data_IF_446952066774
#
_entry.id   IF_446952066774
#
_cell.length_a   1.000
_cell.length_b   1.000
_cell.length_c   1.000
_cell.angle_alpha   90.00
_cell.angle_beta   90.00
_cell.angle_gamma   90.00
#
_symmetry.space_group_name_H-M   'P 1'
#
loop_
_entity.id
_entity.type
_entity.pdbx_description
1 polymer ?
#
# COMPACT_ATOMS: atom_id res chain seq x y z
N UNK A 1 -51.88 -24.08 23.19
CA UNK A 1 -50.77 -22.37 23.34
C UNK A 1 -49.31 -22.00 23.99
N UNK A 2 -48.57 -21.80 23.28
CA UNK A 2 -47.03 -21.89 23.85
C UNK A 2 -46.05 -23.11 23.43
N UNK A 3 -45.54 -23.50 22.67
CA UNK A 3 -44.14 -23.76 22.05
C UNK A 3 -43.73 -22.86 21.62
N UNK A 4 -43.07 -21.94 22.08
CA UNK A 4 -42.08 -20.75 21.53
C UNK A 4 -40.84 -20.88 22.81
N UNK A 5 -39.56 -21.92 22.82
CA UNK A 5 -38.71 -21.30 23.20
C UNK A 5 -37.17 -22.02 22.06
N UNK A 6 -37.44 -20.91 21.19
CA UNK A 6 -36.51 -20.72 20.20
C UNK A 6 -34.92 -20.59 20.33
N UNK A 7 -34.19 -21.63 20.12
CA UNK A 7 -33.15 -21.87 21.02
C UNK A 7 -32.31 -20.47 20.51
N UNK A 8 -31.71 -20.03 21.65
CA UNK A 8 -31.17 -18.32 21.12
C UNK A 8 -29.36 -18.94 21.87
N UNK A 9 -29.08 -19.98 20.74
CA UNK A 9 -27.46 -20.26 20.92
C UNK A 9 -27.35 -20.24 19.35
N UNK A 10 -26.45 -19.36 18.69
CA UNK A 10 -26.31 -19.05 17.79
C UNK A 10 -25.89 -17.45 16.60
N UNK A 11 -25.54 -16.43 17.92
CA UNK A 11 -24.83 -15.38 17.80
C UNK A 11 -23.39 -15.44 18.23
N UNK A 12 -22.79 -16.35 17.94
CA UNK A 12 -21.14 -16.40 17.76
C UNK A 12 -20.86 -15.23 17.01
N UNK A 13 -20.72 -14.36 16.99
CA UNK A 13 -20.23 -13.11 16.49
C UNK A 13 -18.26 -13.82 16.14
N UNK A 14 -18.77 -14.58 15.08
CA UNK A 14 -17.16 -15.05 14.56
C UNK A 14 -16.51 -13.69 13.94
N UNK A 15 -16.02 -13.11 14.57
CA UNK A 15 -15.19 -12.14 14.96
C UNK A 15 -14.44 -12.42 13.76
N UNK A 16 -14.68 -12.13 12.08
CA UNK A 16 -13.66 -12.38 11.18
C UNK A 16 -12.38 -11.74 10.91
N UNK A 17 -11.36 -12.17 11.63
CA UNK A 17 -10.28 -11.90 11.76
C UNK A 17 -9.26 -12.42 10.53
N UNK A 18 -9.20 -11.53 9.94
CA UNK A 18 -8.51 -11.35 8.57
C UNK A 18 -7.57 -10.83 9.01
N UNK A 19 -7.06 -11.24 9.81
CA UNK A 19 -6.04 -10.43 9.91
C UNK A 19 -4.54 -11.01 9.59
N UNK A 20 -4.18 -9.82 8.47
CA UNK A 20 -3.00 -10.81 7.73
C UNK A 20 -2.01 -11.53 8.30
N UNK A 21 -1.37 -12.80 7.87
CA UNK A 21 -0.62 -13.86 8.38
C UNK A 21 0.81 -13.26 7.95
N UNK A 22 1.45 -12.95 8.81
CA UNK A 22 2.69 -12.61 8.68
C UNK A 22 3.64 -14.10 8.26
N UNK A 23 3.98 -14.09 7.31
CA UNK A 23 5.10 -15.16 7.13
C UNK A 23 6.09 -15.32 6.58
N UNK A 24 6.49 -14.02 6.34
CA UNK A 24 8.37 -13.42 6.08
C UNK A 24 8.71 -12.94 6.93
N UNK A 25 9.47 -13.27 8.62
CA UNK A 25 8.88 -12.49 9.89
C UNK A 25 10.51 -11.52 9.57
N UNK A 26 11.30 -12.24 8.90
CA UNK A 26 12.45 -11.79 8.96
C UNK A 26 13.03 -11.29 7.26
N UNK A 27 13.20 -10.25 6.42
CA UNK A 27 13.10 -9.93 5.62
C UNK A 27 13.70 -8.52 5.12
N UNK A 28 14.72 -8.36 4.33
CA UNK A 28 15.00 -6.94 3.90
C UNK A 28 14.69 -6.72 2.23
N UNK A 29 13.67 -5.33 1.83
CA UNK A 29 13.49 -5.61 0.39
C UNK A 29 13.54 -4.33 0.03
N UNK A 30 13.99 -3.86 -1.42
CA UNK A 30 14.02 -2.84 -1.86
C UNK A 30 12.95 -2.53 -3.37
N UNK A 31 12.53 -1.43 -3.45
CA UNK A 31 11.35 -1.70 -4.45
C UNK A 31 11.44 -0.41 -5.32
N UNK A 32 11.19 -0.48 -6.25
CA UNK A 32 10.75 0.97 -7.33
C UNK A 32 8.94 1.38 -7.04
N UNK A 33 8.90 2.76 -6.50
CA UNK A 33 7.50 3.13 -6.09
C UNK A 33 7.14 3.29 -7.62
N UNK A 34 5.40 3.46 -7.65
CA UNK A 34 4.91 3.78 -8.86
C UNK A 34 3.73 5.11 -8.60
N UNK A 35 3.52 6.08 -9.46
CA UNK A 35 2.72 7.37 -9.60
C UNK A 35 2.81 8.11 -8.51
N UNK A 36 4.01 8.07 -7.69
CA UNK A 36 4.35 9.04 -6.23
C UNK A 36 5.36 9.94 -6.74
N UNK A 37 5.77 11.10 -5.49
CA UNK A 37 6.86 11.41 -5.14
C UNK A 37 7.78 10.58 -5.11
N UNK A 38 8.17 9.59 -3.72
CA UNK A 38 9.59 8.62 -3.96
C UNK A 38 9.49 8.08 -5.37
N UNK A 39 10.63 7.45 -5.05
CA UNK A 39 11.38 7.05 -6.57
C UNK A 39 12.03 5.76 -6.38
N UNK A 40 12.04 5.10 -4.98
CA UNK A 40 12.17 3.94 -4.49
C UNK A 40 12.02 3.86 -2.46
N UNK A 41 11.75 2.42 -2.31
CA UNK A 41 11.75 2.79 -0.62
C UNK A 41 12.41 1.09 -0.71
N UNK A 42 13.43 1.52 1.13
CA UNK A 42 13.86 0.22 1.56
C UNK A 42 12.72 -0.16 2.85
N UNK A 43 12.92 -0.94 3.05
CA UNK A 43 12.38 -1.79 4.27
C UNK A 43 13.12 -3.00 4.82
N UNK A 44 13.26 -2.88 6.20
CA UNK A 44 13.86 -4.25 6.52
C UNK A 44 12.78 -4.29 8.31
N UNK A 45 12.14 -5.78 8.00
CA UNK A 45 11.63 -6.75 8.75
C UNK A 45 12.13 -7.71 9.79
N UNK A 46 11.91 -7.32 11.11
CA UNK A 46 12.78 -8.07 12.19
C UNK A 46 11.75 -8.80 13.07
N UNK A 47 11.74 -10.51 13.05
CA UNK A 47 10.14 -10.80 14.24
C UNK A 47 9.00 -10.24 13.64
N UNK A 48 8.60 -10.14 12.66
CA UNK A 48 7.55 -9.42 11.97
C UNK A 48 6.82 -8.05 12.27
N UNK A 49 8.14 -7.21 13.01
CA UNK A 49 8.12 -5.79 13.02
C UNK A 49 8.91 -5.15 11.99
N UNK A 50 8.40 -3.65 12.13
CA UNK A 50 9.51 -3.14 10.62
C UNK A 50 10.96 -3.36 11.51
N UNK A 51 12.13 -2.78 11.14
CA UNK A 51 13.36 -2.78 11.73
C UNK A 51 13.31 -1.24 11.11
N UNK A 52 13.54 -0.93 10.00
CA UNK A 52 13.93 0.29 9.36
C UNK A 52 13.16 0.40 7.96
N UNK A 53 13.04 1.98 7.79
CA UNK A 53 12.51 2.18 6.41
C UNK A 53 13.10 3.46 5.80
N UNK A 54 13.46 3.19 4.82
CA UNK A 54 14.19 4.54 3.90
C UNK A 54 13.50 4.59 2.80
N UNK A 55 13.76 6.01 1.82
CA UNK A 55 13.16 6.43 0.75
C UNK A 55 13.56 7.18 0.01
N UNK A 56 13.93 7.34 -1.10
CA UNK A 56 14.96 8.00 -2.04
C UNK A 56 13.91 8.67 -2.77
N UNK A 57 13.93 10.22 -2.08
CA UNK A 57 12.96 11.47 -2.62
C UNK A 57 11.20 11.19 -2.06
N UNK A 58 10.70 12.32 -2.13
CA UNK A 58 9.54 12.35 -1.56
C UNK A 58 9.25 13.77 -0.42
N UNK A 59 8.14 13.61 0.40
CA UNK A 59 8.09 14.60 1.43
C UNK A 59 9.30 14.92 2.47
N UNK A 60 10.17 16.07 2.51
CA UNK A 60 11.39 15.38 3.17
C UNK A 60 10.44 15.63 5.00
N UNK A 61 9.67 16.37 4.97
CA UNK A 61 9.05 16.17 6.76
C UNK A 61 8.41 14.42 6.76
N UNK A 62 7.71 14.28 5.93
CA UNK A 62 6.61 13.30 6.23
C UNK A 62 7.73 11.82 6.68
N UNK A 63 8.86 11.86 5.12
CA UNK A 63 9.87 10.75 5.68
C UNK A 63 10.45 10.93 6.73
N UNK A 64 10.99 12.00 6.96
CA UNK A 64 11.46 11.79 8.90
C UNK A 64 10.70 12.00 9.73
N UNK A 65 9.44 11.95 9.64
CA UNK A 65 8.86 11.63 10.63
C UNK A 65 8.47 10.03 10.76
N UNK A 66 7.86 9.25 9.61
CA UNK A 66 7.60 7.97 9.12
C UNK A 66 8.68 7.32 9.95
N UNK A 67 10.53 7.61 9.11
CA UNK A 67 11.95 6.85 9.45
C UNK A 67 11.91 6.45 10.91
N UNK A 68 11.13 7.90 11.77
CA UNK A 68 10.95 7.61 13.35
C UNK A 68 9.82 6.61 13.85
N UNK A 69 8.66 6.73 13.11
CA UNK A 69 7.47 6.07 13.56
C UNK A 69 7.59 4.47 13.65
N UNK A 70 7.78 4.34 12.14
CA UNK A 70 7.67 3.13 11.63
C UNK A 70 8.83 1.86 13.12
N UNK A 71 9.66 2.15 12.99
CA UNK A 71 10.33 0.76 13.25
C UNK A 71 10.13 0.80 15.03
N UNK A 72 9.71 -0.70 15.03
CA UNK A 72 9.30 -1.11 16.18
C UNK A 72 7.80 -2.13 15.85
N UNK A 73 7.03 -1.49 14.71
CA UNK A 73 5.75 -1.02 14.69
C UNK A 73 5.33 -2.14 14.18
N UNK A 74 4.28 -3.66 14.26
CA UNK A 74 3.81 -5.16 13.55
C UNK A 74 3.66 -4.58 12.03
N UNK A 75 4.44 -5.06 11.54
CA UNK A 75 3.55 -5.38 10.34
C UNK A 75 2.59 -4.83 10.06
N UNK A 76 1.30 -6.20 10.42
CA UNK A 76 -0.26 -5.83 10.48
C UNK A 76 -0.51 -4.61 10.65
N UNK A 77 -0.06 -4.34 11.70
CA UNK A 77 -0.64 -2.47 12.37
C UNK A 77 -0.11 -2.06 11.50
N UNK A 78 1.34 -1.70 11.04
CA UNK A 78 1.22 -0.90 9.52
C UNK A 78 0.62 -0.65 8.61
N UNK A 79 0.26 -1.87 7.82
CA UNK A 79 -0.91 -2.35 7.13
C UNK A 79 -2.31 -1.87 7.14
N UNK A 80 -2.68 -1.94 8.33
CA UNK A 80 -4.30 -1.81 9.04
C UNK A 80 -3.81 -0.40 8.99
N UNK A 81 -3.24 0.93 9.57
CA UNK A 81 -3.10 2.23 9.26
C UNK A 81 -3.05 2.43 8.18
N UNK A 82 -2.02 2.01 7.47
CA UNK A 82 -1.86 2.78 6.04
C UNK A 82 -2.71 2.21 4.68
N UNK A 83 -3.58 1.25 4.51
CA UNK A 83 -4.19 0.95 3.51
C UNK A 83 -5.14 1.32 3.06
N UNK A 84 -4.92 1.87 1.86
CA UNK A 84 -6.07 2.54 1.69
C UNK A 84 -6.20 3.98 1.59
N UNK A 85 -4.66 4.79 1.92
CA UNK A 85 -4.22 6.02 2.21
C UNK A 85 -4.05 6.83 1.16
N UNK A 86 -4.61 7.25 0.38
CA UNK A 86 -4.41 8.11 -1.06
C UNK A 86 -4.21 9.52 -1.03
N UNK A 87 -3.31 9.91 -1.88
CA UNK A 87 -2.71 11.46 -1.94
C UNK A 87 -3.32 12.29 -2.99
N UNK A 88 -3.95 13.21 -3.18
CA UNK A 88 -4.42 14.56 -3.96
C UNK A 88 -3.19 14.82 -4.62
N UNK A 89 -1.89 15.11 -3.92
CA UNK A 89 -0.95 15.62 -4.96
C UNK A 89 0.06 15.08 -5.15
N UNK A 90 -0.21 14.16 -5.92
CA UNK A 90 1.24 12.93 -6.71
C UNK A 90 0.78 13.01 -8.18
N UNK A 91 1.85 12.46 -8.72
CA UNK A 91 1.20 12.02 -10.23
C UNK A 91 0.19 11.21 -10.42
N UNK A 92 -0.13 10.14 -9.95
CA UNK A 92 -1.48 9.45 -9.95
C UNK A 92 -2.43 10.05 -8.62
N UNK A 93 -2.85 11.41 -9.14
CA UNK A 93 -3.79 11.66 -7.51
C UNK A 93 -5.04 10.87 -7.25
N UNK A 94 -5.21 10.13 -6.09
CA UNK A 94 -6.56 9.92 -5.78
C UNK A 94 -6.32 8.22 -6.08
N UNK A 95 -5.53 7.63 -6.66
CA UNK A 95 -5.14 6.37 -6.60
C UNK A 95 -4.25 5.94 -6.06
N UNK A 96 -3.34 6.74 -5.41
CA UNK A 96 -2.35 5.59 -4.30
C UNK A 96 -1.15 7.09 -4.09
N UNK A 97 -0.30 6.36 -3.14
CA UNK A 97 0.49 7.46 -2.22
C UNK A 97 1.61 6.97 -2.34
N UNK A 98 3.01 7.41 -0.90
CA UNK A 98 3.95 6.75 -0.74
C UNK A 98 3.62 5.21 0.17
N UNK A 99 2.46 6.23 1.26
CA UNK A 99 2.42 5.04 2.11
C UNK A 99 1.36 3.98 1.74
N UNK A 100 0.80 3.72 0.77
CA UNK A 100 -0.17 3.16 0.11
C UNK A 100 1.02 1.95 -0.67
N UNK A 101 1.69 2.63 -1.05
CA UNK A 101 2.96 2.11 -1.85
C UNK A 101 3.83 0.88 -0.89
N UNK A 102 4.15 1.34 0.12
CA UNK A 102 4.32 0.81 1.19
C UNK A 102 3.90 -0.60 1.86
N UNK A 103 2.71 -0.31 1.96
CA UNK A 103 1.65 -1.57 2.10
C UNK A 103 1.95 -2.34 1.24
N UNK A 104 1.43 -2.14 0.07
CA UNK A 104 1.42 -3.07 -0.92
C UNK A 104 2.97 -3.85 -0.91
N UNK A 105 4.28 -2.81 -0.56
CA UNK A 105 5.25 -3.49 -0.75
C UNK A 105 5.42 -4.37 0.33
N UNK A 106 5.10 -4.16 1.87
CA UNK A 106 4.80 -4.92 2.95
C UNK A 106 3.77 -6.15 3.01
N UNK A 107 2.68 -6.53 2.35
CA UNK A 107 1.84 -7.33 1.58
C UNK A 107 2.49 -8.55 0.70
N UNK A 108 3.11 -7.86 -0.51
CA UNK A 108 3.83 -8.93 -1.12
C UNK A 108 4.94 -9.36 -0.05
N UNK A 109 5.73 -8.78 0.58
CA UNK A 109 7.11 -9.68 0.71
C UNK A 109 6.67 -10.02 2.37
N UNK A 110 5.69 -9.78 2.92
CA UNK A 110 6.06 -10.08 4.51
C UNK A 110 4.85 -10.91 4.76
N UNK A 111 3.75 -10.51 4.07
CA UNK A 111 2.27 -11.30 4.71
C UNK A 111 1.90 -12.33 3.29
N UNK A 112 1.06 -13.42 3.83
CA UNK A 112 -0.02 -13.95 2.84
C UNK A 112 -0.68 -13.53 1.66
N UNK A 113 -0.91 -12.69 1.82
CA UNK A 113 -1.39 -11.57 0.47
C UNK A 113 -0.63 -11.39 -0.79
N UNK A 114 0.77 -12.23 -0.90
CA UNK A 114 1.14 -11.92 -1.38
C UNK A 114 0.68 -12.76 -3.17
N UNK A 115 -0.01 -11.83 -3.80
CA UNK A 115 -0.05 -11.59 -4.98
C UNK A 115 -1.00 -10.68 -4.87
N UNK A 116 -1.29 -9.70 -4.40
CA UNK A 116 -2.38 -8.67 -4.31
C UNK A 116 -2.97 -8.43 -5.79
N UNK A 117 -3.92 -8.14 -6.78
CA UNK A 117 -4.15 -7.41 -7.80
C UNK A 117 -3.79 -6.48 -8.23
N UNK A 118 -3.01 -5.76 -7.33
CA UNK A 118 -2.03 -4.81 -7.80
C UNK A 118 -0.57 -5.31 -8.67
N UNK A 119 -0.43 -7.00 -8.59
CA UNK A 119 0.95 -7.23 -9.62
C UNK A 119 0.28 -7.68 -10.72
N UNK A 120 -0.56 -7.80 -11.04
CA UNK A 120 -1.53 -8.16 -12.38
C UNK A 120 -1.76 -6.59 -12.74
N UNK A 121 -2.56 -6.02 -11.94
CA UNK A 121 -2.70 -4.45 -12.02
C UNK A 121 -1.41 -4.01 -12.46
N UNK A 122 -0.09 -3.75 -11.83
CA UNK A 122 0.98 -3.30 -12.29
C UNK A 122 1.33 -4.13 -13.34
N UNK A 123 1.62 -5.10 -13.32
CA UNK A 123 1.86 -5.72 -14.93
C UNK A 123 1.06 -5.62 -16.22
N UNK A 124 -0.41 -5.86 -15.84
CA UNK A 124 -1.27 -5.30 -17.21
C UNK A 124 -1.09 -3.74 -17.49
N UNK A 125 -0.42 -2.69 -16.11
CA UNK A 125 -0.31 -1.27 -16.60
C UNK A 125 1.16 -1.15 -17.16
N UNK A 126 2.20 -2.19 -17.01
CA UNK A 126 3.67 -1.80 -17.43
C UNK A 126 3.55 -2.15 -18.91
N UNK A 127 2.21 -3.29 -19.21
CA UNK A 127 2.53 -3.84 -20.50
C UNK A 127 1.52 -2.82 -21.12
N UNK A 128 0.30 -2.05 -20.45
CA UNK A 128 -0.09 -1.27 -21.07
C UNK A 128 0.66 0.24 -20.99
N UNK A 129 1.53 0.63 -20.97
CA UNK A 129 2.60 1.84 -21.56
C UNK A 129 1.45 2.99 -22.24
N UNK A 130 1.01 4.29 -21.22
CA UNK A 130 -0.17 5.18 -21.79
C UNK A 130 -1.08 4.40 -21.27
N UNK A 131 -2.12 5.52 -20.34
CA UNK A 131 -3.33 5.36 -20.31
C UNK A 131 -3.63 6.25 -18.65
N UNK A 132 -2.59 7.03 -18.22
CA UNK A 132 -2.97 7.40 -16.61
C UNK A 132 -3.72 8.62 -17.03
N UNK A 133 -4.83 9.51 -17.11
CA UNK A 133 -5.46 10.33 -17.35
C UNK A 133 -5.49 11.35 -16.68
N UNK A 134 -4.62 12.06 -17.05
CA UNK A 134 -4.73 13.47 -15.96
C UNK A 134 -5.98 14.78 -16.70
N UNK A 135 -6.27 14.65 -15.40
CA UNK A 135 -7.63 15.84 -15.89
C UNK A 135 -8.89 15.74 -17.22
N UNK A 136 -9.18 14.39 -16.85
CA UNK A 136 -9.58 13.89 -18.32
C UNK A 136 -9.62 13.87 -20.07
N UNK A 137 -7.97 14.28 -19.70
CA UNK A 137 -7.09 14.04 -20.88
C UNK A 137 -5.94 12.58 -20.87
N UNK A 138 -6.48 11.91 -22.65
CA UNK A 138 -5.78 10.55 -22.28
C UNK A 138 -4.52 11.19 -22.99
N UNK A 139 -3.12 11.33 -21.87
CA UNK A 139 -2.05 11.75 -22.72
C UNK A 139 -1.67 10.69 -23.98
N UNK A 140 -1.67 11.03 -24.78
CA UNK A 140 -1.36 10.37 -25.94
C UNK A 140 0.13 10.32 -26.47
N UNK A 141 1.09 11.04 -25.78
CA UNK A 141 2.80 10.89 -25.76
C UNK A 141 3.10 11.48 -27.46
N UNK A 142 2.11 12.62 -27.63
CA UNK A 142 2.89 13.16 -29.07
C UNK A 142 3.56 14.43 -28.90
N UNK A 143 4.28 14.72 -27.51
CA UNK A 143 5.17 15.98 -27.01
C UNK A 143 4.54 16.78 -27.24
N UNK A 144 2.75 17.14 -27.43
CA UNK A 144 2.38 19.00 -27.37
C UNK A 144 2.08 19.44 -26.10
N UNK A 145 2.02 18.41 -25.09
CA UNK A 145 2.29 18.66 -23.96
C UNK A 145 3.24 19.64 -22.89
N UNK A 146 3.88 20.84 -23.60
CA UNK A 146 5.00 21.34 -22.18
C UNK A 146 4.34 21.44 -20.91
N UNK A 147 4.18 20.83 -20.50
CA UNK A 147 3.81 21.30 -18.82
C UNK A 147 4.96 22.14 -18.23
N UNK A 148 4.99 23.33 -18.49
CA UNK A 148 5.75 23.83 -17.54
C UNK A 148 5.13 24.00 -15.84
N UNK A 149 5.81 23.01 -14.94
CA UNK A 149 5.54 22.58 -14.11
C UNK A 149 6.58 24.12 -13.59
N UNK A 150 5.78 25.12 -12.94
CA UNK A 150 5.46 26.42 -12.01
C UNK A 150 6.35 25.84 -10.78
#
# INVERSE_FOLDING_TARGET
MKKAVVILAGVLLAQNTLASKVVNKDVTFSEKTYGVYSTEMTVSVKDGKIESFSAVKGCPGNLAAIGKLLPGMEVTKVIELLDDNYCSDVPLAGYTSCMDNLVEMLKKHVTEEGKGPMVEIRKAQKAAKQKVAFAGHVCSGCGLCQASFS
#
